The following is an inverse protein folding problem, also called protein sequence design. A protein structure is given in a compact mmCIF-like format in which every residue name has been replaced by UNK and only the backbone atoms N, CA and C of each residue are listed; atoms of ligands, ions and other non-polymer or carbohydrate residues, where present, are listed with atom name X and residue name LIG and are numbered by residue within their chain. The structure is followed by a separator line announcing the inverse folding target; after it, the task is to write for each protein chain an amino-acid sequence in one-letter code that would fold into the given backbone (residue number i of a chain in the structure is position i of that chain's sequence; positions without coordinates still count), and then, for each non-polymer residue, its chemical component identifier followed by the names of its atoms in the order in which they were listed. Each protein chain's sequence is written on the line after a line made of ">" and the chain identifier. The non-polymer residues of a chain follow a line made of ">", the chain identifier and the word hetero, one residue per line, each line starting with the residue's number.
data_IF_327302882622
#
_entry.id   IF_327302882622
#
_cell.length_a   1.000
_cell.length_b   1.000
_cell.length_c   1.000
_cell.angle_alpha   90.00
_cell.angle_beta   90.00
_cell.angle_gamma   90.00
#
_symmetry.space_group_name_H-M   'P 1'
#
loop_
_entity.id
_entity.type
_entity.pdbx_description
1 polymer ?
#
# COMPACT_ATOMS: atom_id res chain seq x y z
N UNK A 1 -73.13 22.37 20.50
CA UNK A 1 -72.73 23.07 19.50
C UNK A 1 -72.56 24.97 19.34
N UNK A 2 -71.82 25.43 19.96
CA UNK A 2 -71.63 26.62 20.26
C UNK A 2 -72.14 27.59 18.94
N UNK A 3 -73.39 28.50 19.30
CA UNK A 3 -74.32 29.08 17.87
C UNK A 3 -75.32 28.27 17.09
N UNK A 4 -75.39 27.15 17.61
CA UNK A 4 -76.73 26.68 16.99
C UNK A 4 -77.56 26.31 18.02
N UNK A 5 -78.85 26.94 18.17
CA UNK A 5 -79.90 27.32 19.16
C UNK A 5 -81.54 26.34 18.58
N UNK A 6 -81.83 25.25 19.15
CA UNK A 6 -82.06 24.10 18.39
C UNK A 6 -84.02 24.80 18.44
N UNK A 7 -84.42 25.82 19.26
CA UNK A 7 -85.43 26.40 19.50
C UNK A 7 -85.47 28.27 18.55
N UNK A 8 -84.79 28.12 17.94
CA UNK A 8 -84.68 29.63 17.01
C UNK A 8 -85.11 29.20 15.43
N UNK A 9 -85.94 30.50 15.36
CA UNK A 9 -86.36 30.64 13.96
C UNK A 9 -85.29 30.86 12.67
N UNK A 10 -85.35 30.32 11.56
CA UNK A 10 -84.14 30.52 10.67
C UNK A 10 -83.94 31.75 10.53
N UNK A 11 -84.29 32.54 10.91
CA UNK A 11 -84.71 34.08 10.60
C UNK A 11 -83.52 34.70 11.72
N UNK A 12 -83.34 34.09 12.88
CA UNK A 12 -82.73 35.05 13.91
C UNK A 12 -81.91 33.63 14.05
N UNK A 13 -81.29 33.21 13.38
CA UNK A 13 -79.84 32.49 14.05
C UNK A 13 -78.60 33.10 14.59
N UNK A 14 -77.74 32.76 15.43
CA UNK A 14 -76.46 33.75 15.51
C UNK A 14 -76.01 34.21 14.39
N UNK A 15 -74.82 35.34 14.28
CA UNK A 15 -73.93 35.18 13.15
C UNK A 15 -72.84 34.61 13.46
N UNK A 16 -72.45 33.80 14.49
CA UNK A 16 -71.37 32.69 14.27
C UNK A 16 -72.19 31.18 14.13
N UNK A 17 -73.33 30.81 13.88
CA UNK A 17 -73.73 29.97 12.89
C UNK A 17 -74.04 30.30 11.83
N UNK A 18 -74.53 31.72 11.23
CA UNK A 18 -74.37 31.93 9.62
C UNK A 18 -72.69 31.84 9.26
N UNK A 19 -71.68 32.66 9.71
CA UNK A 19 -70.32 32.41 9.85
C UNK A 19 -70.07 30.97 9.52
N UNK A 20 -70.77 30.33 10.36
CA UNK A 20 -70.42 28.61 9.66
C UNK A 20 -70.58 27.94 8.60
N UNK A 21 -72.48 28.81 8.24
CA UNK A 21 -72.82 28.17 7.51
C UNK A 21 -71.85 28.50 5.65
N UNK A 22 -71.73 29.45 5.62
CA UNK A 22 -70.79 30.20 4.83
C UNK A 22 -69.39 29.64 4.45
N UNK A 23 -68.54 29.33 5.82
CA UNK A 23 -67.49 28.69 5.76
C UNK A 23 -68.27 27.45 4.80
N UNK A 24 -68.62 26.36 5.23
CA UNK A 24 -69.14 25.38 4.35
C UNK A 24 -69.29 25.61 3.23
N UNK A 25 -70.42 26.27 2.92
CA UNK A 25 -70.14 26.46 1.58
C UNK A 25 -69.50 27.45 0.78
N UNK A 26 -68.31 28.11 1.20
CA UNK A 26 -67.29 28.28 0.90
C UNK A 26 -66.36 27.08 0.68
N UNK A 27 -66.00 26.43 1.37
CA UNK A 27 -65.25 24.89 1.20
C UNK A 27 -66.03 24.30 0.06
N UNK A 28 -67.11 24.19 0.21
CA UNK A 28 -67.56 23.63 -1.05
C UNK A 28 -67.44 23.90 -2.19
N UNK A 29 -67.48 25.49 -2.95
CA UNK A 29 -66.97 26.01 -3.38
C UNK A 29 -65.18 25.86 -3.43
N UNK A 30 -64.85 25.86 -3.21
CA UNK A 30 -63.03 25.79 -3.12
C UNK A 30 -62.77 24.12 -3.75
N UNK A 31 -63.43 23.28 -2.67
CA UNK A 31 -63.60 21.69 -3.46
C UNK A 31 -64.11 21.59 -4.76
N UNK A 32 -65.11 22.07 -5.29
CA UNK A 32 -65.45 21.88 -6.63
C UNK A 32 -64.40 22.65 -7.57
N UNK A 33 -63.77 23.97 -7.18
CA UNK A 33 -62.05 24.69 -8.10
C UNK A 33 -61.19 23.23 -8.13
N UNK A 34 -60.98 23.01 -6.93
CA UNK A 34 -59.73 22.28 -7.23
C UNK A 34 -59.98 20.82 -7.01
N UNK A 35 -61.01 20.43 -7.48
CA UNK A 35 -61.32 18.77 -7.27
C UNK A 35 -60.60 17.68 -8.42
N UNK A 36 -60.75 18.50 -9.59
CA UNK A 36 -59.83 18.32 -10.89
C UNK A 36 -58.78 17.88 -10.90
N UNK A 37 -58.12 19.29 -9.99
CA UNK A 37 -56.78 19.28 -10.10
C UNK A 37 -56.32 18.31 -9.44
N UNK A 38 -56.84 17.59 -7.92
CA UNK A 38 -56.50 16.92 -7.21
C UNK A 38 -56.83 15.87 -7.65
N UNK A 39 -57.58 15.33 -8.78
CA UNK A 39 -57.99 13.68 -8.84
C UNK A 39 -56.78 14.15 -10.00
N UNK A 40 -56.78 14.91 -10.81
CA UNK A 40 -55.36 14.89 -11.94
C UNK A 40 -53.97 14.36 -11.35
N UNK A 41 -53.19 15.38 -10.10
CA UNK A 41 -52.31 15.09 -9.26
C UNK A 41 -52.29 13.41 -9.27
N UNK A 42 -53.45 12.93 -8.23
CA UNK A 42 -53.73 11.33 -8.17
C UNK A 42 -53.01 10.76 -8.70
N UNK A 43 -53.95 10.82 -10.13
CA UNK A 43 -53.95 9.90 -11.27
C UNK A 43 -52.46 10.01 -12.02
N UNK A 44 -51.92 11.28 -12.06
CA UNK A 44 -50.41 11.07 -12.76
C UNK A 44 -49.32 10.53 -11.37
N UNK A 45 -49.56 10.73 -10.33
CA UNK A 45 -48.66 9.59 -8.96
C UNK A 45 -49.22 8.51 -8.97
N UNK A 46 -50.15 8.41 -9.15
CA UNK A 46 -50.52 6.37 -9.36
C UNK A 46 -50.24 5.96 -10.32
N UNK A 47 -50.21 7.04 -11.51
CA UNK A 47 -49.44 5.93 -12.84
C UNK A 47 -48.28 6.02 -12.80
N UNK A 48 -47.55 6.47 -12.39
CA UNK A 48 -45.87 6.81 -11.97
C UNK A 48 -45.64 5.86 -11.25
N UNK A 49 -45.47 6.16 -10.01
CA UNK A 49 -45.35 5.64 -8.93
C UNK A 49 -45.83 4.01 -8.79
N UNK A 50 -47.35 3.22 -9.22
CA UNK A 50 -47.44 2.29 -9.21
C UNK A 50 -47.30 1.36 -10.26
N UNK A 51 -47.04 2.21 -11.51
CA UNK A 51 -46.40 1.07 -12.55
C UNK A 51 -44.66 1.30 -12.65
N UNK A 52 -44.27 2.49 -12.44
CA UNK A 52 -42.82 2.22 -12.24
C UNK A 52 -41.88 1.12 -10.85
N UNK A 53 -43.16 0.92 -10.15
CA UNK A 53 -42.82 0.50 -8.72
C UNK A 53 -42.39 -1.37 -9.27
N UNK A 54 -43.44 -1.68 -9.64
CA UNK A 54 -43.90 -2.71 -10.42
C UNK A 54 -42.79 -3.51 -11.66
N UNK A 55 -42.83 -2.49 -12.31
CA UNK A 55 -41.82 -2.36 -13.50
C UNK A 55 -40.38 -2.43 -13.58
N UNK A 56 -39.78 -1.81 -12.89
CA UNK A 56 -38.00 -0.90 -12.09
C UNK A 56 -38.10 -1.85 -11.11
N UNK A 57 -38.52 -1.57 -9.94
CA UNK A 57 -38.01 -1.96 -8.09
C UNK A 57 -37.88 -3.51 -8.44
N UNK A 58 -39.59 -3.97 -8.58
CA UNK A 58 -39.61 -5.51 -8.55
C UNK A 58 -38.42 -6.14 -9.46
N UNK A 59 -38.78 -5.74 -11.02
CA UNK A 59 -37.70 -6.45 -11.91
C UNK A 59 -36.46 -6.65 -11.37
N UNK A 60 -35.95 -5.04 -10.57
CA UNK A 60 -34.40 -5.14 -10.47
C UNK A 60 -34.42 -6.23 -9.29
N UNK A 61 -35.01 -6.42 -8.18
CA UNK A 61 -34.88 -7.32 -7.24
C UNK A 61 -34.79 -8.48 -7.57
N UNK A 62 -35.76 -9.04 -8.51
CA UNK A 62 -35.93 -10.20 -9.14
C UNK A 62 -35.24 -10.61 -9.93
N UNK A 63 -34.09 -9.37 -10.39
CA UNK A 63 -32.93 -9.54 -11.44
C UNK A 63 -33.34 -9.82 -12.78
N UNK A 64 -34.63 -9.80 -13.30
CA UNK A 64 -35.77 -9.71 -14.06
C UNK A 64 -35.16 -8.72 -15.51
N UNK A 65 -34.62 -7.56 -14.86
CA UNK A 65 -34.61 -6.33 -15.80
C UNK A 65 -32.69 -6.70 -16.50
N UNK A 66 -31.87 -7.58 -15.56
CA UNK A 66 -31.06 -7.36 -16.31
C UNK A 66 -30.75 -8.74 -17.15
N UNK A 67 -31.38 -9.75 -17.29
CA UNK A 67 -32.04 -10.94 -17.87
C UNK A 67 -32.70 -10.53 -19.03
N UNK A 68 -33.15 -9.03 -19.60
CA UNK A 68 -33.58 -8.19 -20.13
C UNK A 68 -32.31 -7.14 -21.43
N UNK A 69 -31.37 -6.93 -20.33
CA UNK A 69 -29.95 -6.50 -21.02
C UNK A 69 -29.46 -7.56 -21.64
N UNK A 70 -29.27 -8.99 -21.10
CA UNK A 70 -29.02 -10.09 -21.71
C UNK A 70 -29.66 -10.56 -23.17
N UNK A 71 -30.58 -10.32 -23.55
CA UNK A 71 -31.17 -10.41 -24.14
C UNK A 71 -30.91 -9.91 -25.63
N UNK A 72 -29.97 -9.99 -26.20
CA UNK A 72 -29.37 -9.57 -27.62
C UNK A 72 -30.70 -9.02 -28.70
N UNK A 73 -30.27 -8.01 -29.34
CA UNK A 73 -31.46 -7.47 -30.24
C UNK A 73 -32.66 -6.66 -29.49
N UNK A 74 -33.03 -6.49 -28.49
CA UNK A 74 -33.81 -5.98 -27.74
C UNK A 74 -33.90 -4.44 -27.42
N UNK A 75 -32.65 -3.85 -27.44
CA UNK A 75 -31.90 -2.35 -27.03
C UNK A 75 -31.44 -2.51 -28.37
N UNK A 76 -31.95 -1.57 -29.08
CA UNK A 76 -31.26 -1.06 -30.31
C UNK A 76 -29.77 0.09 -30.27
N UNK A 77 -28.60 -1.13 -30.67
CA UNK A 77 -27.47 -0.14 -30.87
C UNK A 77 -26.86 -0.59 -29.27
N UNK A 78 -27.31 -1.53 -28.18
CA UNK A 78 -26.77 -1.87 -27.00
C UNK A 78 -26.02 -3.46 -27.54
N UNK A 79 -24.99 -3.59 -27.18
CA UNK A 79 -24.95 -5.38 -27.20
C UNK A 79 -23.06 -5.62 -26.55
N UNK A 80 -23.35 -5.95 -25.55
CA UNK A 80 -22.27 -6.17 -24.05
C UNK A 80 -20.91 -6.81 -24.65
N UNK A 81 -21.91 -7.95 -25.36
CA UNK A 81 -20.39 -8.84 -25.77
C UNK A 81 -19.67 -7.80 -27.09
N UNK A 82 -20.21 -6.89 -28.07
CA UNK A 82 -19.22 -6.20 -28.62
C UNK A 82 -18.87 -5.16 -27.93
N UNK A 83 -19.25 -4.56 -26.96
CA UNK A 83 -18.18 -3.78 -26.03
C UNK A 83 -16.94 -4.28 -25.38
N UNK A 84 -17.03 -5.08 -25.03
CA UNK A 84 -16.36 -6.02 -24.25
C UNK A 84 -15.01 -6.84 -25.37
N UNK A 85 -15.28 -6.54 -26.78
CA UNK A 85 -14.86 -7.53 -27.39
C UNK A 85 -14.76 -8.81 -27.20
N UNK A 86 -15.92 -9.20 -27.35
CA UNK A 86 -15.98 -10.92 -27.20
C UNK A 86 -17.39 -10.98 -28.10
N UNK A 87 -17.06 -12.47 -28.28
CA UNK A 87 -18.15 -13.09 -29.50
C UNK A 87 -19.75 -13.00 -28.85
N UNK A 88 -20.29 -12.71 -30.03
CA UNK A 88 -21.64 -12.32 -29.54
C UNK A 88 -22.77 -13.06 -28.83
N UNK A 89 -23.10 -12.75 -27.86
CA UNK A 89 -24.11 -13.53 -26.95
C UNK A 89 -23.10 -14.24 -25.72
N UNK A 90 -22.27 -14.24 -25.63
CA UNK A 90 -21.28 -14.75 -24.34
C UNK A 90 -21.17 -13.80 -23.16
N UNK A 91 -21.47 -12.69 -22.93
CA UNK A 91 -21.35 -11.40 -22.36
C UNK A 91 -22.78 -11.96 -21.10
N UNK A 92 -22.85 -12.07 -20.30
CA UNK A 92 -24.47 -12.14 -19.03
C UNK A 92 -23.96 -10.61 -17.97
N UNK A 93 -24.70 -9.84 -18.32
CA UNK A 93 -24.87 -8.95 -17.30
C UNK A 93 -25.32 -9.28 -15.81
N UNK A 94 -26.25 -10.07 -16.17
CA UNK A 94 -26.64 -10.90 -14.81
C UNK A 94 -26.02 -11.52 -14.08
N UNK A 95 -25.44 -12.40 -14.41
CA UNK A 95 -23.86 -13.03 -13.80
C UNK A 95 -23.07 -12.72 -13.46
N UNK A 96 -22.41 -11.29 -14.58
CA UNK A 96 -21.58 -10.40 -14.04
C UNK A 96 -21.76 -9.58 -12.52
N UNK A 97 -23.30 -9.34 -12.97
CA UNK A 97 -23.72 -8.50 -11.65
C UNK A 97 -23.52 -9.36 -10.10
N UNK A 98 -24.33 -10.98 -10.62
CA UNK A 98 -24.02 -11.49 -9.18
C UNK A 98 -22.77 -11.67 -8.64
N UNK A 99 -21.20 -12.10 -9.48
CA UNK A 99 -20.05 -12.10 -9.45
C UNK A 99 -19.94 -10.79 -8.66
N UNK A 100 -20.14 -9.62 -8.87
CA UNK A 100 -19.58 -8.90 -8.73
C UNK A 100 -20.27 -8.47 -6.86
N UNK A 101 -21.23 -8.86 -6.63
CA UNK A 101 -21.90 -9.38 -5.16
C UNK A 101 -21.31 -10.04 -4.52
N UNK A 102 -20.62 -10.64 -5.17
CA UNK A 102 -19.85 -11.81 -4.21
C UNK A 102 -18.00 -11.56 -4.32
N UNK A 103 -17.84 -9.91 -4.59
CA UNK A 103 -16.60 -9.73 -4.26
C UNK A 103 -15.53 -10.50 -5.66
N UNK A 104 -15.87 -10.57 -6.15
CA UNK A 104 -15.20 -11.28 -7.40
C UNK A 104 -14.38 -9.79 -8.39
N UNK A 105 -13.13 -10.13 -8.79
CA UNK A 105 -12.64 -9.01 -9.45
C UNK A 105 -12.76 -8.87 -10.89
N UNK A 106 -13.23 -7.88 -11.57
CA UNK A 106 -13.62 -7.47 -13.15
C UNK A 106 -12.94 -8.08 -13.46
N UNK A 107 -11.80 -8.47 -13.73
CA UNK A 107 -11.26 -9.43 -14.69
C UNK A 107 -12.21 -10.84 -14.79
N UNK A 108 -12.97 -11.59 -13.55
CA UNK A 108 -13.64 -12.86 -13.71
C UNK A 108 -14.62 -13.00 -14.08
N UNK A 109 -15.30 -11.05 -13.45
CA UNK A 109 -16.74 -11.30 -13.52
C UNK A 109 -16.94 -10.50 -14.74
N UNK A 110 -16.09 -9.96 -15.80
CA UNK A 110 -16.33 -9.93 -16.93
C UNK A 110 -16.06 -10.69 -18.13
N UNK A 111 -15.49 -11.83 -17.73
CA UNK A 111 -14.67 -12.91 -18.32
C UNK A 111 -13.68 -12.95 -19.55
N UNK A 112 -12.73 -11.60 -18.98
CA UNK A 112 -11.88 -10.64 -20.00
C UNK A 112 -10.71 -11.99 -20.44
N UNK A 113 -10.49 -12.84 -20.14
CA UNK A 113 -9.86 -14.50 -20.33
C UNK A 113 -10.57 -14.51 -21.36
N UNK A 114 -11.59 -14.56 -22.26
CA UNK A 114 -12.09 -14.93 -22.96
C UNK A 114 -11.62 -14.03 -24.58
N UNK A 115 -11.63 -12.69 -24.66
CA UNK A 115 -11.21 -11.69 -25.37
C UNK A 115 -9.65 -11.19 -25.05
N UNK A 116 -8.55 -11.40 -23.89
CA UNK A 116 -7.61 -11.10 -24.03
C UNK A 116 -6.49 -12.17 -23.10
N UNK A 117 -6.17 -13.04 -23.60
CA UNK A 117 -5.30 -13.82 -22.97
C UNK A 117 -3.90 -13.34 -22.19
N UNK A 118 -3.94 -13.25 -20.65
CA UNK A 118 -2.57 -12.79 -19.85
C UNK A 118 -1.52 -13.64 -20.30
N UNK A 119 -1.68 -15.08 -20.48
CA UNK A 119 -0.51 -15.75 -20.80
C UNK A 119 -0.10 -15.58 -21.95
N UNK A 120 -0.73 -15.15 -23.21
CA UNK A 120 -0.32 -14.63 -24.36
C UNK A 120 0.43 -13.38 -24.06
N UNK A 121 -0.13 -12.14 -23.57
CA UNK A 121 0.33 -10.96 -23.12
C UNK A 121 1.45 -10.33 -22.35
N UNK A 122 1.49 -11.86 -21.18
CA UNK A 122 2.99 -11.65 -20.22
C UNK A 122 3.59 -13.30 -20.89
N UNK A 123 3.78 -13.31 -21.72
CA UNK A 123 4.54 -14.53 -22.14
C UNK A 123 5.95 -14.32 -21.85
N UNK A 124 6.35 -14.86 -20.61
CA UNK A 124 7.95 -14.03 -20.27
C UNK A 124 8.81 -15.70 -21.18
N UNK A 125 8.37 -16.70 -21.80
CA UNK A 125 9.09 -17.71 -22.26
C UNK A 125 10.44 -17.13 -23.41
N UNK A 126 9.58 -16.21 -24.60
CA UNK A 126 10.60 -15.41 -25.29
C UNK A 126 11.13 -15.17 -24.91
N UNK A 127 11.21 -13.55 -24.09
CA UNK A 127 11.96 -13.39 -23.45
C UNK A 127 13.52 -14.02 -22.93
N UNK A 128 12.92 -14.82 -21.97
CA UNK A 128 13.81 -15.90 -21.56
C UNK A 128 15.00 -16.05 -22.17
N UNK A 129 14.33 -16.71 -23.18
CA UNK A 129 15.15 -17.76 -23.68
C UNK A 129 15.95 -16.67 -24.71
N UNK A 130 15.60 -15.65 -25.41
CA UNK A 130 15.96 -14.77 -25.91
C UNK A 130 17.72 -14.24 -24.90
N UNK A 131 17.30 -14.09 -24.11
CA UNK A 131 18.36 -13.32 -22.85
C UNK A 131 18.72 -14.30 -22.97
N UNK A 132 18.98 -15.40 -22.10
CA UNK A 132 19.81 -16.76 -22.67
C UNK A 132 20.40 -17.12 -23.27
N UNK A 133 20.27 -16.70 -24.79
CA UNK A 133 20.97 -16.73 -25.75
C UNK A 133 21.65 -15.80 -26.32
N UNK A 134 21.42 -14.59 -25.56
CA UNK A 134 22.32 -13.57 -26.04
C UNK A 134 23.68 -13.55 -25.04
N UNK A 135 23.27 -14.32 -23.79
CA UNK A 135 24.43 -14.49 -22.87
C UNK A 135 25.25 -15.65 -22.94
N UNK A 136 24.73 -16.50 -23.07
CA UNK A 136 25.44 -17.86 -23.95
C UNK A 136 26.64 -17.26 -24.84
N UNK A 137 25.84 -16.00 -25.62
CA UNK A 137 27.07 -15.46 -26.65
C UNK A 137 28.11 -14.39 -26.59
N UNK A 138 28.11 -13.99 -25.24
CA UNK A 138 28.66 -12.70 -24.86
C UNK A 138 29.83 -13.58 -24.04
N UNK A 139 30.84 -12.95 -24.99
CA UNK A 139 32.59 -12.83 -24.70
C UNK A 139 32.47 -12.00 -23.54
N UNK A 140 32.62 -12.43 -22.03
CA UNK A 140 33.43 -11.22 -20.96
C UNK A 140 34.91 -11.38 -21.31
N UNK A 141 35.02 -10.04 -21.82
CA UNK A 141 36.90 -9.98 -21.82
C UNK A 141 37.02 -8.95 -20.77
N UNK A 142 37.98 -9.76 -19.75
CA UNK A 142 38.06 -9.58 -18.45
C UNK A 142 39.79 -8.44 -18.99
N UNK A 143 39.55 -7.44 -17.72
CA UNK A 143 41.18 -6.85 -18.48
C UNK A 143 42.26 -7.78 -17.45
N UNK A 144 43.32 -7.21 -18.47
CA UNK A 144 44.08 -9.28 -17.47
C UNK A 144 45.07 -7.98 -16.68
N UNK A 145 44.71 -8.56 -15.23
CA UNK A 145 44.84 -8.44 -13.75
C UNK A 145 46.46 -8.40 -13.77
N UNK A 146 47.29 -7.34 -13.58
CA UNK A 146 49.07 -8.19 -13.47
C UNK A 146 49.18 -7.47 -12.22
N UNK A 147 49.41 -8.05 -11.05
CA UNK A 147 49.34 -8.09 -9.76
C UNK A 147 50.58 -7.47 -9.46
N UNK A 148 51.55 -8.31 -10.01
CA UNK A 148 53.50 -7.61 -10.01
C UNK A 148 53.66 -7.65 -11.58
N UNK A 149 54.58 -6.90 -12.22
CA UNK A 149 55.12 -6.84 -13.35
C UNK A 149 56.52 -7.78 -13.31
N UNK A 150 57.30 -7.81 -13.80
CA UNK A 150 58.52 -8.97 -13.90
C UNK A 150 59.36 -7.63 -13.50
N UNK A 151 59.68 -6.39 -14.06
CA UNK A 151 60.55 -5.28 -13.08
C UNK A 151 60.04 -5.32 -11.83
N UNK A 152 58.92 -5.31 -11.34
CA UNK A 152 59.23 -5.29 -9.75
C UNK A 152 59.43 -6.19 -9.71
N UNK A 153 59.09 -7.60 -9.54
CA UNK A 153 59.66 -9.56 -9.01
C UNK A 153 61.33 -9.26 -9.10
N UNK A 154 62.27 -8.41 -10.12
CA UNK A 154 63.69 -8.48 -9.95
C UNK A 154 63.69 -7.62 -9.02
N UNK A 155 63.45 -6.17 -9.19
CA UNK A 155 64.17 -5.16 -8.28
C UNK A 155 63.28 -5.68 -6.64
N UNK A 156 62.33 -6.32 -6.17
CA UNK A 156 62.45 -6.96 -4.82
C UNK A 156 63.56 -8.08 -4.80
N UNK A 157 64.19 -8.59 -5.93
CA UNK A 157 64.69 -9.77 -5.64
C UNK A 157 66.23 -8.74 -5.46
N UNK A 158 66.25 -8.39 -6.02
CA UNK A 158 67.42 -7.44 -5.96
C UNK A 158 67.76 -6.64 -5.16
N UNK A 159 66.80 -5.82 -4.16
CA UNK A 159 66.65 -5.54 -3.10
C UNK A 159 67.01 -6.23 -2.08
N UNK A 160 66.39 -7.37 -1.69
CA UNK A 160 66.87 -8.49 -0.88
C UNK A 160 68.44 -9.09 -1.09
N UNK A 161 68.81 -9.29 -1.93
CA UNK A 161 69.77 -9.57 -1.92
C UNK A 161 71.18 -8.09 -2.30
N UNK A 162 70.81 -7.43 -2.14
CA UNK A 162 71.57 -5.63 -2.05
C UNK A 162 71.70 -5.66 -0.23
N UNK A 163 70.36 -5.87 0.30
CA UNK A 163 70.28 -5.98 1.77
C UNK A 163 71.57 -7.50 2.59
N UNK A 164 71.83 -8.26 1.79
CA UNK A 164 72.67 -9.02 2.79
C UNK A 164 74.04 -8.82 3.19
N UNK A 165 73.96 -8.84 4.14
CA UNK A 165 75.24 -8.74 5.34
C UNK A 165 76.49 -9.04 4.46
N UNK A 166 77.60 -8.85 4.81
CA UNK A 166 78.62 -9.17 4.11
C UNK A 166 78.91 -10.50 4.94
N UNK A 167 80.15 -11.22 4.57
CA UNK A 167 80.17 -12.67 5.84
C UNK A 167 81.15 -11.88 7.16
N UNK A 168 80.39 -12.19 8.39
CA UNK A 168 81.18 -11.92 9.19
C UNK A 168 82.07 -12.94 9.95
N UNK A 169 81.54 -13.98 9.51
CA UNK A 169 82.19 -15.21 10.33
C UNK A 169 83.62 -15.14 10.95
N UNK A 170 84.45 -14.62 10.06
CA UNK A 170 86.12 -14.17 10.92
C UNK A 170 85.75 -13.19 12.05
N UNK A 171 85.52 -11.89 11.48
CA UNK A 171 84.67 -10.99 12.58
C UNK A 171 84.51 -11.88 13.71
N UNK A 172 83.01 -12.23 13.63
CA UNK A 172 83.05 -13.03 15.12
C UNK A 172 84.26 -13.74 15.92
N UNK A 173 84.80 -14.91 14.91
CA UNK A 173 86.16 -15.30 15.38
C UNK A 173 86.78 -14.31 16.04
N UNK A 174 87.36 -13.23 15.12
CA UNK A 174 88.32 -12.45 16.17
C UNK A 174 87.56 -11.93 17.63
N UNK A 175 86.30 -11.72 17.64
CA UNK A 175 85.68 -10.93 18.87
C UNK A 175 85.81 -12.00 20.01
N UNK A 176 85.82 -13.31 19.50
CA UNK A 176 86.29 -14.12 20.57
C UNK A 176 87.64 -14.24 21.06
N UNK A 177 88.45 -13.64 20.12
CA UNK A 177 89.62 -13.26 20.51
C UNK A 177 90.08 -12.65 22.12
N UNK A 178 91.25 -12.93 22.77
CA UNK A 178 91.34 -11.88 24.03
C UNK A 178 92.18 -10.63 23.71
N UNK A 179 91.48 -9.33 24.14
CA UNK A 179 92.09 -8.16 23.25
C UNK A 179 93.29 -7.70 23.45
N UNK A 180 94.48 -8.60 23.94
CA UNK A 180 95.72 -8.69 24.52
C UNK A 180 96.32 -9.90 23.97
N UNK A 181 97.47 -10.53 23.30
CA UNK A 181 98.30 -11.10 23.53
C UNK A 181 98.52 -12.13 24.00
N UNK A 182 97.92 -11.82 25.42
CA UNK A 182 98.26 -12.47 26.30
C UNK A 182 97.69 -11.77 27.59
N UNK A 183 97.48 -12.87 29.08
CA UNK A 183 96.77 -12.07 30.21
C UNK A 183 98.04 -11.03 31.16
N UNK A 184 97.08 -9.61 30.86
CA UNK A 184 97.59 -8.90 31.75
C UNK A 184 98.13 -9.12 33.20
N UNK A 185 96.75 -9.91 33.71
CA UNK A 185 97.45 -10.22 35.12
C UNK A 185 98.36 -11.23 35.41
N UNK A 186 98.21 -11.94 33.94
CA UNK A 186 99.36 -13.01 34.49
C UNK A 186 101.04 -12.23 34.35
N UNK A 187 101.00 -11.60 33.29
CA UNK A 187 102.49 -10.36 33.32
C UNK A 187 102.38 -9.88 34.88
N UNK A 188 101.15 -9.28 35.52
CA UNK A 188 101.55 -8.19 36.32
C UNK A 188 101.82 -9.69 37.68
N UNK A 189 101.50 -10.63 37.97
CA UNK A 189 101.79 -11.97 38.52
C UNK A 189 103.51 -12.20 38.17
N UNK A 190 103.65 -12.31 37.23
CA UNK A 190 104.95 -12.83 36.78
C UNK A 190 106.17 -11.73 37.55
N UNK A 191 105.35 -10.12 36.93
CA UNK A 191 106.27 -9.21 37.48
C UNK A 191 106.18 -9.33 39.02
N UNK A 192 105.44 -9.22 39.94
CA UNK A 192 105.75 -9.29 41.22
C UNK A 192 106.08 -10.54 41.52
N UNK A 193 106.64 -11.66 41.15
CA UNK A 193 107.40 -12.57 41.28
C UNK A 193 108.89 -12.68 41.19
N UNK A 194 109.29 -11.39 40.56
CA UNK A 194 110.02 -11.37 39.78
C UNK A 194 110.47 -10.46 41.41
N UNK A 195 109.83 -9.69 41.76
CA UNK A 195 110.34 -8.75 43.29
C UNK A 195 110.80 -9.39 44.57
N UNK A 196 110.70 -10.28 44.19
CA UNK A 196 111.53 -11.61 45.19
C UNK A 196 113.21 -12.12 44.24
N UNK A 197 113.33 -11.76 44.06
CA UNK A 197 114.91 -12.02 43.14
C UNK A 197 116.02 -10.34 42.96
N UNK A 198 115.15 -9.64 42.70
CA UNK A 198 115.89 -8.57 42.41
C UNK A 198 116.48 -7.47 43.38
N UNK A 199 117.44 -6.50 43.27
CA UNK A 199 117.51 -5.77 44.21
C UNK A 199 116.36 -4.76 44.80
N UNK A 200 117.23 -3.71 45.67
CA UNK A 200 115.62 -2.86 46.24
C UNK A 200 115.54 -1.78 45.76
N UNK A 201 116.53 -1.49 45.00
CA UNK A 201 116.25 -0.28 43.93
C UNK A 201 114.82 0.24 42.53
N UNK A 202 115.12 -1.61 42.01
CA UNK A 202 114.50 -2.33 41.36
C UNK A 202 112.75 -2.67 41.75
N UNK A 203 112.61 -2.61 42.56
CA UNK A 203 111.54 -4.02 43.73
C UNK A 203 110.47 -3.01 43.49
N UNK A 204 110.44 -1.62 43.79
CA UNK A 204 109.52 -0.88 43.88
C UNK A 204 108.81 -0.43 42.83
N UNK A 205 109.39 0.19 41.75
CA UNK A 205 109.28 -0.51 39.73
C UNK A 205 108.18 -1.07 39.52
N UNK A 206 108.71 -2.69 39.61
CA UNK A 206 107.85 -3.82 39.01
C UNK A 206 106.49 -3.85 40.80
N UNK A 207 106.43 -3.14 41.22
CA UNK A 207 105.18 -3.27 41.82
C UNK A 207 104.35 -2.27 41.24
N UNK A 208 104.70 -0.92 40.89
CA UNK A 208 104.32 -0.08 40.35
C UNK A 208 103.35 -0.14 38.94
N UNK A 209 105.04 -1.07 38.24
CA UNK A 209 104.16 -1.49 36.68
C UNK A 209 102.88 -2.57 37.06
N UNK A 210 103.20 -3.60 38.06
CA UNK A 210 102.00 -4.71 38.01
C UNK A 210 100.73 -4.01 38.21
N UNK A 211 100.66 -3.15 39.17
CA UNK A 211 99.34 -2.43 39.77
C UNK A 211 98.99 -1.93 38.58
N UNK A 212 99.98 -1.01 37.78
CA UNK A 212 99.42 -0.41 36.48
C UNK A 212 98.88 -1.09 35.33
N UNK A 213 99.00 -2.59 35.32
CA UNK A 213 98.71 -3.28 34.48
C UNK A 213 97.45 -4.43 34.95
N UNK A 214 97.34 -4.33 36.43
CA UNK A 214 95.94 -4.50 36.88
C UNK A 214 94.79 -3.46 36.58
N UNK A 215 95.11 -2.24 36.97
CA UNK A 215 94.84 -1.16 36.81
C UNK A 215 93.83 -0.87 35.25
N UNK A 216 94.73 -1.36 34.01
CA UNK A 216 94.82 -1.10 32.76
C UNK A 216 93.48 -2.43 32.62
N UNK A 217 93.78 -3.91 32.77
CA UNK A 217 93.09 -5.22 32.79
C UNK A 217 91.53 -4.78 33.30
N UNK A 218 91.67 -3.74 34.04
CA UNK A 218 89.99 -3.71 34.95
C UNK A 218 89.49 -2.81 34.33
N UNK A 219 90.29 -1.53 33.72
CA UNK A 219 89.72 -0.68 32.84
C UNK A 219 89.32 -1.47 31.35
N UNK A 220 90.23 -2.25 30.70
CA UNK A 220 89.82 -2.65 29.25
C UNK A 220 88.42 -3.24 29.75
N UNK A 221 88.69 -4.06 30.73
CA UNK A 221 87.13 -4.97 30.72
C UNK A 221 86.16 -4.41 30.89
N UNK A 222 85.63 -3.14 32.20
CA UNK A 222 84.28 -2.32 32.12
C UNK A 222 84.65 -1.95 30.65
N UNK A 223 85.30 -1.45 29.84
CA UNK A 223 85.28 -0.52 28.23
C UNK A 223 84.82 -1.65 27.29
N UNK A 224 85.71 -2.54 27.04
CA UNK A 224 85.40 -3.35 25.76
C UNK A 224 84.50 -4.77 26.04
N UNK A 225 84.36 -4.89 26.74
CA UNK A 225 83.43 -5.78 27.02
C UNK A 225 81.99 -5.99 27.03
N UNK A 226 81.20 -4.58 27.02
CA UNK A 226 80.11 -4.20 26.84
C UNK A 226 80.03 -3.78 25.37
N UNK A 227 80.56 -3.13 24.27
CA UNK A 227 80.84 -3.00 23.30
C UNK A 227 81.28 -4.31 22.51
N UNK A 228 81.64 -4.96 22.64
CA UNK A 228 81.96 -6.57 22.04
C UNK A 228 81.21 -7.66 22.32
N UNK A 229 79.95 -7.19 23.18
CA UNK A 229 78.77 -7.81 23.12
C UNK A 229 77.90 -7.12 22.71
N UNK A 230 77.59 -6.23 22.77
CA UNK A 230 76.99 -5.30 21.81
C UNK A 230 77.26 -5.38 20.14
N UNK A 231 78.04 -5.40 19.99
CA UNK A 231 78.97 -5.78 18.18
C UNK A 231 78.55 -7.13 17.99
N UNK A 232 78.39 -8.19 18.61
CA UNK A 232 78.46 -9.82 18.48
C UNK A 232 76.40 -9.37 18.18
N UNK A 233 75.68 -9.22 19.12
CA UNK A 233 74.58 -9.17 19.00
C UNK A 233 73.96 -8.50 17.95
N UNK A 234 74.44 -7.18 17.20
CA UNK A 234 74.45 -6.38 16.33
C UNK A 234 74.81 -7.76 15.18
N UNK A 235 75.57 -8.01 14.89
CA UNK A 235 76.21 -8.94 14.25
C UNK A 235 75.15 -10.08 13.48
N UNK A 236 74.96 -10.64 14.63
CA UNK A 236 73.53 -11.85 14.61
C UNK A 236 72.41 -10.78 14.06
N UNK A 237 71.42 -10.13 14.95
CA UNK A 237 70.32 -9.16 14.47
C UNK A 237 70.38 -9.25 12.95
N UNK A 238 71.72 -8.55 12.48
CA UNK A 238 71.58 -8.05 11.16
C UNK A 238 71.94 -9.36 10.25
N UNK A 239 72.58 -10.49 10.84
CA UNK A 239 72.30 -11.62 9.61
C UNK A 239 70.81 -12.82 9.99
N UNK A 240 70.53 -12.51 10.91
CA UNK A 240 69.27 -12.98 10.72
C UNK A 240 67.95 -12.09 10.30
N UNK A 241 68.24 -10.98 10.70
CA UNK A 241 67.26 -10.18 9.83
C UNK A 241 67.23 -9.94 8.11
N UNK A 242 68.64 -10.19 7.27
CA UNK A 242 68.67 -10.11 6.27
C UNK A 242 68.46 -11.66 5.76
N UNK A 243 68.78 -13.25 6.15
CA UNK A 243 68.52 -14.04 6.39
C UNK A 243 66.22 -14.05 5.79
N UNK A 244 66.02 -13.43 6.95
CA UNK A 244 64.28 -13.79 7.30
C UNK A 244 64.05 -12.62 5.93
N UNK A 245 64.82 -11.43 5.50
CA UNK A 245 64.40 -10.22 5.01
C UNK A 245 64.12 -11.26 3.56
N UNK A 246 65.16 -12.33 2.90
CA UNK A 246 65.50 -12.97 1.91
C UNK A 246 64.01 -14.03 1.54
N UNK A 247 63.97 -15.04 2.86
CA UNK A 247 62.94 -15.78 2.79
C UNK A 247 61.53 -15.48 2.84
N UNK A 248 61.14 -14.02 3.11
CA UNK A 248 60.11 -13.76 3.25
C UNK A 248 60.23 -12.68 1.72
N UNK A 249 61.13 -12.50 1.43
CA UNK A 249 60.61 -11.59 0.03
C UNK A 249 60.36 -12.97 -0.89
N UNK A 250 60.93 -14.18 -0.88
CA UNK A 250 60.88 -14.90 -2.09
C UNK A 250 59.20 -15.65 -1.77
N UNK A 251 59.05 -16.03 -0.53
CA UNK A 251 57.84 -16.25 -0.06
C UNK A 251 56.67 -15.37 -0.51
N UNK A 252 56.79 -14.39 -0.41
CA UNK A 252 55.34 -13.26 -0.85
C UNK A 252 55.82 -13.21 -2.74
N UNK A 253 56.87 -13.49 -3.32
CA UNK A 253 56.74 -13.58 -4.87
C UNK A 253 56.15 -14.49 -4.91
N UNK A 254 57.09 -16.09 -4.55
CA UNK A 254 56.42 -17.04 -4.91
C UNK A 254 54.42 -17.02 -5.11
N UNK A 255 54.03 -16.43 -3.48
CA UNK A 255 52.43 -16.83 -3.49
C UNK A 255 51.85 -15.56 -4.10
N UNK A 256 52.65 -14.49 -4.99
CA UNK A 256 52.01 -13.67 -5.74
C UNK A 256 52.36 -14.20 -7.35
N UNK A 257 52.83 -14.80 -7.44
CA UNK A 257 52.71 -16.09 -8.60
C UNK A 257 51.91 -17.18 -8.59
N UNK A 258 51.73 -18.17 -7.74
CA UNK A 258 50.35 -18.11 -7.46
C UNK A 258 49.08 -18.01 -7.48
N UNK A 259 49.28 -16.72 -7.47
CA UNK A 259 47.42 -15.66 -7.21
C UNK A 259 47.46 -15.37 -8.28
N UNK A 260 48.71 -15.23 -9.45
CA UNK A 260 48.43 -14.51 -10.74
C UNK A 260 48.06 -15.30 -11.77
N UNK A 261 48.75 -16.73 -11.18
CA UNK A 261 48.26 -18.05 -12.70
C UNK A 261 46.67 -18.63 -12.30
N UNK A 262 46.28 -18.42 -10.53
CA UNK A 262 45.06 -18.26 -10.15
C UNK A 262 44.32 -17.72 -10.89
N UNK A 263 44.68 -16.61 -11.02
CA UNK A 263 43.57 -15.35 -11.58
C UNK A 263 43.42 -15.68 -13.31
N UNK A 264 44.47 -15.69 -13.61
CA UNK A 264 44.66 -16.05 -15.51
C UNK A 264 44.08 -17.47 -15.60
N UNK A 265 43.71 -18.28 -14.73
CA UNK A 265 42.89 -19.90 -15.06
C UNK A 265 41.53 -19.57 -15.10
N UNK A 266 40.58 -18.68 -13.51
CA UNK A 266 39.87 -18.72 -12.83
C UNK A 266 39.22 -17.71 -12.99
N UNK A 267 39.50 -17.01 -13.28
CA UNK A 267 38.57 -15.13 -12.98
C UNK A 267 38.05 -15.35 -14.64
N UNK A 268 38.08 -16.11 -15.62
CA UNK A 268 36.43 -15.68 -16.74
C UNK A 268 35.96 -17.05 -16.21
N UNK A 269 36.39 -18.04 -16.06
CA UNK A 269 35.41 -19.15 -14.84
C UNK A 269 34.52 -18.87 -13.58
N UNK A 270 34.95 -17.98 -12.81
CA UNK A 270 34.49 -17.73 -12.03
C UNK A 270 33.19 -16.65 -12.29
N UNK A 271 33.93 -15.57 -12.81
CA UNK A 271 33.20 -14.43 -13.99
C UNK A 271 31.82 -15.37 -14.92
N UNK A 272 32.25 -15.76 -15.69
CA UNK A 272 30.82 -16.28 -16.06
C UNK A 272 29.99 -17.38 -15.63
N UNK A 273 30.27 -17.95 -14.16
CA UNK A 273 30.03 -18.51 -13.07
C UNK A 273 28.77 -17.81 -12.60
N UNK A 274 29.46 -16.64 -11.69
CA UNK A 274 28.44 -15.51 -11.10
C UNK A 274 27.63 -14.51 -12.02
N UNK A 275 28.30 -14.08 -13.04
CA UNK A 275 27.05 -13.97 -14.05
C UNK A 275 25.66 -14.48 -14.67
N UNK A 276 26.70 -15.93 -14.66
CA UNK A 276 24.70 -16.72 -15.10
C UNK A 276 24.16 -16.97 -14.12
N UNK A 277 24.58 -17.28 -12.72
CA UNK A 277 23.59 -17.12 -11.35
C UNK A 277 23.02 -15.68 -11.27
N UNK A 278 23.52 -14.68 -11.30
CA UNK A 278 23.16 -13.63 -11.00
C UNK A 278 21.96 -13.72 -12.55
N UNK A 279 21.96 -13.68 -13.66
CA UNK A 279 20.82 -13.77 -14.68
C UNK A 279 19.65 -14.81 -14.07
N UNK A 280 19.92 -15.73 -13.97
CA UNK A 280 19.16 -16.69 -13.36
C UNK A 280 18.72 -16.39 -12.18
N UNK A 281 18.84 -15.88 -11.37
CA UNK A 281 18.02 -15.69 -10.26
C UNK A 281 17.03 -13.56 -10.86
N UNK A 282 17.84 -12.85 -11.97
CA UNK A 282 16.80 -11.87 -12.46
C UNK A 282 16.02 -12.62 -13.12
N UNK A 283 15.46 -13.60 -14.21
CA UNK A 283 15.07 -14.32 -14.70
C UNK A 283 13.83 -14.74 -13.83
N UNK A 284 14.26 -15.62 -13.02
CA UNK A 284 13.52 -16.28 -11.64
C UNK A 284 12.54 -15.66 -11.30
N UNK A 285 12.83 -13.92 -10.36
CA UNK A 285 12.42 -12.90 -10.12
C UNK A 285 11.29 -12.62 -11.12
N UNK A 286 11.80 -12.17 -12.73
CA UNK A 286 10.90 -11.49 -13.24
C UNK A 286 9.40 -12.68 -13.36
N UNK A 287 9.62 -13.93 -13.60
CA UNK A 287 9.29 -15.04 -13.80
C UNK A 287 8.12 -15.23 -12.69
N UNK A 288 8.40 -15.12 -11.11
CA UNK A 288 7.73 -14.86 -9.96
C UNK A 288 6.98 -13.68 -10.23
N UNK A 289 7.28 -12.40 -10.39
CA UNK A 289 6.07 -11.08 -10.25
C UNK A 289 5.38 -11.23 -11.59
N UNK A 290 5.54 -11.88 -12.51
CA UNK A 290 4.74 -12.13 -13.39
C UNK A 290 3.32 -12.88 -13.05
N UNK A 291 3.76 -14.39 -12.59
CA UNK A 291 3.33 -14.94 -11.31
C UNK A 291 2.27 -14.66 -10.82
N UNK A 292 2.87 -13.49 -9.97
CA UNK A 292 2.27 -12.88 -9.13
C UNK A 292 1.44 -11.59 -10.03
N UNK A 293 1.81 -10.81 -10.50
CA UNK A 293 0.30 -9.87 -11.05
C UNK A 293 -0.54 -10.75 -12.45
N UNK A 294 -0.81 -11.77 -12.60
CA UNK A 294 -1.43 -12.60 -13.35
C UNK A 294 -2.59 -13.11 -11.84
N UNK A 295 -2.04 -13.78 -11.16
CA UNK A 295 -2.60 -13.70 -10.37
C UNK A 295 -3.60 -12.75 -9.16
N UNK A 296 -2.85 -11.83 -8.94
CA UNK A 296 -3.27 -10.29 -8.25
C UNK A 296 -4.51 -9.52 -9.12
N UNK A 297 -4.38 -9.22 -10.63
CA UNK A 297 -5.27 -8.80 -11.75
C UNK A 297 -6.52 -9.82 -12.04
N UNK A 298 -6.26 -10.93 -11.61
CA UNK A 298 -7.06 -12.60 -11.63
C UNK A 298 -8.31 -12.57 -10.41
N UNK A 299 -7.67 -11.95 -9.87
CA UNK A 299 -8.12 -12.28 -8.06
C UNK A 299 -8.57 -11.39 -6.86
N UNK A 300 -7.78 -10.26 -7.09
CA UNK A 300 -7.66 -9.38 -5.91
C UNK A 300 -7.31 -8.17 -6.41
N UNK A 301 -7.34 -7.71 -7.49
CA UNK A 301 -7.26 -6.36 -8.05
C UNK A 301 -8.81 -6.04 -8.62
N UNK A 302 -8.85 -4.62 -8.59
CA UNK A 302 -10.34 -4.13 -9.48
C UNK A 302 -11.54 -5.02 -8.41
N UNK A 303 -11.26 -5.23 -7.50
CA UNK A 303 -13.17 -5.81 -7.11
C UNK A 303 -14.28 -5.32 -7.57
N UNK A 304 -14.71 -5.81 -7.84
CA UNK A 304 -16.65 -5.04 -8.12
C UNK A 304 -17.72 -4.83 -7.63
N UNK A 305 -17.60 -5.54 -5.99
CA UNK A 305 -18.36 -5.58 -5.19
C UNK A 305 -18.65 -3.81 -5.03
N UNK A 306 -17.95 -2.60 -5.27
CA UNK A 306 -18.34 -1.27 -4.40
C UNK A 306 -19.24 -0.59 -5.99
N UNK A 307 -19.15 -1.28 -7.11
CA UNK A 307 -19.88 -0.77 -8.31
C UNK A 307 -21.23 -1.93 -8.23
N UNK A 308 -21.55 -3.13 -7.16
CA UNK A 308 -22.73 -3.40 -7.33
C UNK A 308 -23.22 -3.04 -6.18
N UNK A 309 -22.45 -2.76 -4.99
CA UNK A 309 -23.01 -1.82 -3.39
C UNK A 309 -23.93 -0.74 -4.79
N UNK A 310 -22.74 0.30 -5.18
CA UNK A 310 -23.41 1.41 -5.62
C UNK A 310 -24.92 1.36 -6.58
N UNK A 311 -24.92 0.25 -7.52
CA UNK A 311 -26.14 -0.42 -8.34
C UNK A 311 -27.44 -0.51 -7.17
N UNK A 312 -27.13 -1.10 -6.30
CA UNK A 312 -28.10 -1.77 -5.19
C UNK A 312 -28.50 -0.73 -4.28
N UNK A 313 -27.44 0.60 -3.87
CA UNK A 313 -27.98 1.66 -3.00
C UNK A 313 -29.07 2.82 -3.47
N UNK A 314 -28.59 2.74 -5.05
CA UNK A 314 -29.30 3.64 -6.16
C UNK A 314 -30.83 3.42 -6.17
N UNK A 315 -30.70 1.50 -6.42
CA UNK A 315 -32.00 1.25 -6.38
C UNK A 315 -32.87 1.37 -4.89
N UNK A 316 -32.42 1.11 -3.69
CA UNK A 316 -33.03 1.18 -2.68
C UNK A 316 -33.26 2.68 -2.69
N UNK A 317 -32.75 3.53 -2.84
CA UNK A 317 -32.68 4.89 -2.85
C UNK A 317 -33.94 5.34 -3.91
N UNK A 318 -33.82 4.75 -5.15
CA UNK A 318 -35.11 5.50 -5.76
C UNK A 318 -36.31 4.72 -5.65
N UNK A 319 -36.46 3.05 -5.55
CA UNK A 319 -37.20 1.86 -4.37
C UNK A 319 -38.13 2.46 -3.79
N UNK A 320 -37.16 2.20 -2.18
CA UNK A 320 -37.74 2.41 -1.04
C UNK A 320 -38.03 4.23 -0.02
N UNK A 321 -37.63 4.89 -1.04
CA UNK A 321 -37.94 6.71 -0.58
C UNK A 321 -38.32 7.33 -1.52
N UNK A 322 -38.06 7.00 -2.70
CA UNK A 322 -39.00 8.21 -3.94
C UNK A 322 -40.63 7.53 -3.75
N UNK A 323 -40.19 6.36 -4.87
CA UNK A 323 -41.56 5.68 -5.07
C UNK A 323 -42.24 5.36 -3.68
N UNK A 324 -41.84 4.71 -2.72
CA UNK A 324 -43.00 4.31 -1.72
C UNK A 324 -43.41 5.92 -0.95
N UNK A 325 -42.62 6.80 -0.99
CA UNK A 325 -43.30 8.08 -0.73
C UNK A 325 -44.53 8.62 -2.12
N UNK A 326 -44.14 8.13 -3.27
CA UNK A 326 -44.98 8.40 -4.00
C UNK A 326 -46.63 8.13 -4.29
N UNK A 327 -45.96 6.46 -3.68
CA UNK A 327 -47.37 5.50 -3.20
C UNK A 327 -47.89 5.97 -2.23
N UNK A 328 -47.24 6.71 -1.26
CA UNK A 328 -47.64 7.00 0.30
C UNK A 328 -48.73 8.33 -0.07
N UNK A 329 -48.60 9.06 -1.25
CA UNK A 329 -48.56 10.13 -1.60
C UNK A 329 -50.34 10.04 -2.23
N UNK A 330 -49.58 9.45 -3.48
CA UNK A 330 -51.34 9.40 -3.93
C UNK A 330 -52.49 8.39 -2.93
N UNK A 331 -51.98 7.28 -2.63
CA UNK A 331 -52.62 6.89 -1.83
C UNK A 331 -53.71 7.54 -0.58
N UNK A 332 -53.12 8.62 -0.22
CA UNK A 332 -53.30 9.48 0.97
C UNK A 332 -54.21 11.16 -0.03
N UNK A 333 -53.99 11.56 -0.77
CA UNK A 333 -54.55 12.20 -1.31
C UNK A 333 -55.84 11.75 -2.13
N UNK A 334 -55.89 10.19 -2.76
CA UNK A 334 -56.76 9.62 -3.24
C UNK A 334 -57.72 9.28 -2.57
N UNK A 335 -58.03 9.09 -1.18
CA UNK A 335 -58.64 8.87 0.08
C UNK A 335 -59.04 10.17 0.30
N UNK A 336 -58.62 11.24 0.83
CA UNK A 336 -58.72 12.56 0.68
C UNK A 336 -59.99 13.06 -0.60
N UNK A 337 -59.58 12.25 -1.98
CA UNK A 337 -60.68 12.47 -3.43
C UNK A 337 -61.73 11.94 -2.84
N UNK A 338 -62.15 10.71 -2.41
CA UNK A 338 -62.74 9.66 -2.11
C UNK A 338 -63.66 10.03 -1.18
N UNK A 339 -63.06 10.97 0.06
CA UNK A 339 -64.24 11.38 0.97
C UNK A 339 -64.74 12.86 0.44
N UNK A 340 -63.96 13.36 -0.20
CA UNK A 340 -64.86 14.83 -0.64
C UNK A 340 -66.17 14.96 -1.32
N UNK A 341 -66.43 14.13 -2.14
CA UNK A 341 -67.82 13.93 -2.43
C UNK A 341 -68.73 13.49 -1.00
N UNK A 342 -68.65 13.08 -0.29
CA UNK A 342 -69.85 12.75 0.76
C UNK A 342 -69.65 14.10 1.56
N UNK A 343 -68.56 14.40 1.87
CA UNK A 343 -68.31 15.51 2.51
C UNK A 343 -68.90 17.17 1.75
N UNK A 344 -68.70 17.32 0.61
CA UNK A 344 -69.80 17.90 -0.19
C UNK A 344 -71.19 17.67 0.09
N UNK A 345 -71.53 16.60 0.14
CA UNK A 345 -72.92 16.38 0.20
C UNK A 345 -73.53 16.85 1.88
N UNK A 346 -72.79 16.27 2.97
CA UNK A 346 -72.44 16.64 3.74
C UNK A 346 -72.68 18.32 4.66
N UNK A 347 -71.96 19.05 3.57
CA UNK A 347 -71.31 20.69 4.02
C UNK A 347 -72.63 21.35 3.60
N UNK A 348 -72.98 20.65 2.04
CA UNK A 348 -74.39 22.01 1.67
C UNK A 348 -75.93 21.65 2.29
N UNK A 349 -75.91 20.33 3.07
CA UNK A 349 -76.93 19.86 3.84
C UNK A 349 -76.95 20.35 5.44
N UNK A 350 -75.86 20.78 6.08
CA UNK A 350 -75.67 21.20 6.89
C UNK A 350 -75.54 22.68 6.83
N UNK A 351 -74.65 23.25 5.90
CA UNK A 351 -75.16 25.06 5.58
C UNK A 351 -76.45 25.30 5.48
N UNK A 352 -77.38 24.64 4.72
CA UNK A 352 -78.52 24.86 5.03
C UNK A 352 -79.58 25.21 6.53
N UNK A 353 -79.01 24.32 6.97
CA UNK A 353 -79.23 24.47 8.77
C UNK A 353 -78.31 25.62 9.97
N UNK A 354 -77.41 26.33 9.24
CA UNK A 354 -76.43 26.86 9.52
C UNK A 354 -76.36 28.46 9.54
N UNK A 355 -76.89 28.33 8.24
CA UNK A 355 -76.92 29.54 7.30
C UNK A 355 -78.18 30.44 7.67
N UNK A 356 -78.44 31.96 8.15
CA UNK A 356 -79.40 32.75 8.60
C UNK A 356 -80.24 32.98 7.01
N UNK A 357 -81.83 32.52 7.08
CA UNK A 357 -82.07 32.78 6.15
C UNK A 357 -83.48 34.16 6.11
N UNK A 358 -83.46 34.88 4.99
CA UNK A 358 -84.45 35.86 5.17
C UNK A 358 -85.61 36.09 5.12
N UNK A 359 -85.82 34.69 5.49
CA UNK A 359 -88.05 34.28 4.98
C UNK A 359 -87.68 33.26 5.77
N UNK A 360 -88.83 32.84 6.65
CA UNK A 360 -89.31 32.07 7.97
C UNK A 360 -90.57 31.64 7.59
N UNK A 361 -90.92 30.46 7.18
CA UNK A 361 -92.76 30.20 7.38
C UNK A 361 -93.09 30.31 8.87
N UNK A 362 -94.23 30.94 8.97
CA UNK A 362 -94.49 31.32 10.51
C UNK A 362 -96.13 30.21 10.21
N UNK A 363 -95.90 29.41 11.56
CA UNK A 363 -97.60 28.84 11.38
C UNK A 363 -98.13 29.03 12.66
N UNK A 364 -99.13 30.14 11.90
CA UNK A 364 -99.72 30.59 13.12
C UNK A 364 -101.17 29.55 14.48
N UNK A 365 -100.63 29.16 15.35
CA UNK A 365 -101.79 28.77 16.17
C UNK A 365 -102.85 29.59 16.70
N UNK A 366 -103.64 29.95 15.67
CA UNK A 366 -105.35 30.58 16.18
C UNK A 366 -105.82 29.32 16.65
N UNK A 367 -106.11 29.13 17.44
CA UNK A 367 -107.32 27.97 18.18
C UNK A 367 -108.75 28.93 17.50
N UNK A 368 -109.27 28.08 16.72
CA UNK A 368 -110.28 28.77 16.35
C UNK A 368 -111.13 27.53 16.51
N UNK A 369 -112.18 27.24 17.43
CA UNK A 369 -113.18 26.43 17.67
C UNK A 369 -114.54 26.69 16.74
N UNK A 370 -114.78 25.18 15.49
CA UNK A 370 -115.65 25.35 14.84
C UNK A 370 -115.73 23.99 13.61
N UNK A 371 -116.61 23.13 13.14
CA UNK A 371 -116.83 21.84 13.53
C UNK A 371 -116.40 20.53 12.47
N UNK A 372 -116.88 19.54 12.44
CA UNK A 372 -115.92 18.27 12.03
C UNK A 372 -115.81 18.40 9.87
N UNK A 373 -114.45 17.98 10.20
CA UNK A 373 -114.13 17.50 8.25
C UNK A 373 -114.87 18.53 7.31
N UNK A 374 -113.36 19.20 7.35
CA UNK A 374 -112.77 19.43 5.80
C UNK A 374 -111.26 19.33 5.88
N UNK A 375 -110.23 17.99 5.59
CA UNK A 375 -108.63 17.88 5.07
C UNK A 375 -108.31 19.51 5.07
N UNK A 376 -108.03 20.28 5.25
CA UNK A 376 -106.99 21.66 5.13
C UNK A 376 -106.08 21.19 5.12
N UNK A 377 -104.80 20.94 4.25
CA UNK A 377 -103.68 21.07 4.29
C UNK A 377 -103.29 22.68 4.22
N UNK A 378 -102.38 23.17 5.19
CA UNK A 378 -102.15 24.38 5.77
C UNK A 378 -101.22 24.78 4.68
N UNK A 379 -101.01 25.57 3.68
CA UNK A 379 -100.39 26.12 2.81
C UNK A 379 -99.54 27.09 4.05
N UNK A 380 -98.48 26.78 4.02
CA UNK A 380 -97.51 28.13 4.49
C UNK A 380 -97.12 29.52 3.92
N UNK A 381 -97.55 30.32 4.49
CA UNK A 381 -96.95 31.77 4.16
C UNK A 381 -95.61 32.19 4.21
N UNK A 382 -94.43 32.93 3.44
CA UNK A 382 -93.74 33.37 3.95
C UNK A 382 -93.43 33.99 4.37
N UNK A 383 -92.98 34.65 5.78
CA UNK A 383 -92.39 35.96 6.38
C UNK A 383 -91.04 36.52 6.08
N UNK A 384 -90.97 37.50 5.24
CA UNK A 384 -89.84 37.98 5.08
C UNK A 384 -89.15 38.94 5.84
N UNK A 385 -88.00 38.92 6.49
CA UNK A 385 -87.34 39.97 7.15
C UNK A 385 -87.38 41.52 6.63
N UNK A 386 -87.85 42.48 7.33
CA UNK A 386 -87.08 43.67 7.20
C UNK A 386 -85.43 43.92 7.78
#
# INVERSE_FOLDING_TARGET
>A
PLGLKENVLPTQRSSLSNAGGNFFMAGVGFSFIFSWLLMLLVLITFVLGGNIYMLVCESWRSQQIFQLLDTPGLIPGFNLSELLGQEAGTANFSEMYRQCQQDAALWQALHLDQSMSLDKLLNTSQYTEEISMVFEKMNITLSSISLLSQSQRDLLLNASQAGQPPNFNLTLEQLHEHVTQGSLLDLAAELEQLTDKVGTDVKEDLKVYAHKLRKLDKEMQMSFSGLLQSLEDNIYSVQSGAARLKAQTKAALDKAKETQEFLEREMANITKNETRAFLEMLLEFFETYISWAKSELTRDVACCKPIAQTLDNMEAIACDYILDSLNALWFSLGWCTFFLLPSIILAVRLAKFYRRMDIADVYRNETLEMPPTFNFYKLPRPSTRH
#
